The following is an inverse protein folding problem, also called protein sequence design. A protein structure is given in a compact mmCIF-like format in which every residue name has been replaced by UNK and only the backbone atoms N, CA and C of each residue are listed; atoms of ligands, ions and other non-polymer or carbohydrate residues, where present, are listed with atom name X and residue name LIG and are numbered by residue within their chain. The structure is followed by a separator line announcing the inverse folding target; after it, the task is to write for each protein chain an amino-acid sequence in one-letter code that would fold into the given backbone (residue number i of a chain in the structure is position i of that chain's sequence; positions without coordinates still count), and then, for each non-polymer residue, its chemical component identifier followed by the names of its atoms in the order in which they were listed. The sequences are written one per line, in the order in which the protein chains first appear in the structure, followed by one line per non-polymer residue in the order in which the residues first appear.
data_IF_440222190696
#
_entry.id   IF_440222190696
#
_cell.length_a   1.000
_cell.length_b   1.000
_cell.length_c   1.000
_cell.angle_alpha   90.00
_cell.angle_beta   90.00
_cell.angle_gamma   90.00
#
_symmetry.space_group_name_H-M   'P 1'
#
loop_
_entity.id
_entity.type
_entity.pdbx_description
1 polymer ?
#
# COMPACT_ATOMS: atom_id res chain seq x y z
N UNK A 1 33.82 4.53 -10.17
CA UNK A 1 33.96 4.57 -8.51
C UNK A 1 33.15 4.36 -8.03
N UNK A 2 34.04 3.23 -7.38
CA UNK A 2 33.49 1.63 -6.49
C UNK A 2 32.62 2.13 -5.12
N UNK A 3 31.69 2.33 -5.02
CA UNK A 3 30.98 2.52 -3.72
C UNK A 3 31.42 1.71 -2.74
N UNK A 4 31.85 2.73 -1.64
CA UNK A 4 32.46 2.20 -0.24
C UNK A 4 30.98 1.24 0.36
N UNK A 5 31.40 -0.35 0.15
CA UNK A 5 29.97 -0.80 0.32
C UNK A 5 31.11 -1.99 1.69
N UNK A 6 29.78 -1.76 2.72
CA UNK A 6 29.92 -2.58 3.79
C UNK A 6 29.40 -4.08 4.30
N UNK A 7 29.47 -5.20 4.88
CA UNK A 7 28.43 -6.04 4.55
C UNK A 7 27.37 -6.23 6.44
N UNK A 8 26.74 -6.19 6.44
CA UNK A 8 25.31 -5.77 7.46
C UNK A 8 25.19 -7.45 7.72
N UNK A 9 25.25 -7.83 9.05
CA UNK A 9 25.04 -9.53 9.53
C UNK A 9 23.64 -9.39 10.27
N UNK A 10 22.64 -9.96 9.93
CA UNK A 10 21.42 -9.97 11.45
C UNK A 10 20.97 -11.26 11.00
N UNK A 11 20.84 -12.08 12.31
CA UNK A 11 19.98 -13.10 12.24
C UNK A 11 18.52 -12.73 12.41
N UNK A 12 17.62 -13.47 11.66
CA UNK A 12 16.08 -13.23 11.53
C UNK A 12 15.65 -15.04 11.46
N UNK A 13 14.50 -14.72 12.46
CA UNK A 13 13.67 -16.20 11.93
C UNK A 13 13.60 -16.55 10.56
N UNK A 14 13.86 -17.87 10.01
CA UNK A 14 14.38 -18.14 9.05
C UNK A 14 12.28 -17.90 8.16
N UNK A 15 11.70 -18.10 8.56
CA UNK A 15 10.13 -18.11 8.42
C UNK A 15 10.01 -16.79 7.47
N UNK A 16 9.87 -16.01 8.42
CA UNK A 16 10.46 -14.54 8.10
C UNK A 16 11.27 -13.77 6.71
N UNK A 17 12.33 -14.58 6.58
CA UNK A 17 13.26 -14.24 5.56
C UNK A 17 12.73 -14.96 4.59
N UNK A 18 12.03 -16.60 4.39
CA UNK A 18 11.12 -17.11 3.40
C UNK A 18 10.88 -16.14 2.97
N UNK A 19 9.58 -15.25 3.63
CA UNK A 19 8.27 -14.65 3.04
C UNK A 19 8.44 -13.46 2.90
N UNK A 20 9.15 -12.57 3.40
CA UNK A 20 10.09 -11.40 2.59
C UNK A 20 10.77 -11.82 1.04
N UNK A 21 11.25 -13.13 1.13
CA UNK A 21 12.50 -12.90 -0.02
C UNK A 21 10.97 -13.77 -1.39
N UNK A 22 9.54 -14.04 -1.04
CA UNK A 22 8.94 -14.56 -1.54
C UNK A 22 8.58 -13.45 -2.29
N UNK A 23 7.80 -12.41 -1.17
CA UNK A 23 7.31 -11.18 -1.52
C UNK A 23 7.98 -10.55 -2.63
N UNK A 24 9.52 -9.89 -2.60
CA UNK A 24 10.22 -9.62 -2.93
C UNK A 24 10.64 -10.21 -4.32
N UNK A 25 11.04 -11.38 -4.66
CA UNK A 25 10.70 -12.34 -5.75
C UNK A 25 9.28 -11.81 -6.65
N UNK A 26 8.18 -11.69 -6.05
CA UNK A 26 6.26 -11.29 -6.72
C UNK A 26 6.32 -10.11 -7.02
N UNK A 27 7.36 -9.09 -6.41
CA UNK A 27 7.90 -7.67 -7.16
C UNK A 27 9.17 -7.68 -8.07
N UNK A 28 9.85 -8.81 -8.24
CA UNK A 28 10.20 -8.69 -9.17
C UNK A 28 11.80 -7.92 -9.02
N UNK A 29 11.71 -7.99 -7.62
CA UNK A 29 13.22 -7.10 -6.82
C UNK A 29 13.74 -8.26 -5.75
N UNK A 30 15.00 -7.69 -5.55
CA UNK A 30 16.49 -8.82 -4.61
C UNK A 30 15.82 -8.49 -3.03
N UNK A 31 15.96 -9.34 -2.06
CA UNK A 31 15.96 -9.22 -1.01
C UNK A 31 16.94 -8.01 -0.50
N UNK A 32 18.29 -8.19 -1.10
CA UNK A 32 19.05 -6.88 -0.71
C UNK A 32 18.90 -5.44 -0.68
N UNK A 33 18.22 -5.41 -2.57
CA UNK A 33 17.64 -4.28 -2.49
C UNK A 33 16.51 -3.55 -1.32
N UNK A 34 15.61 -4.26 -1.09
CA UNK A 34 14.39 -4.32 0.04
C UNK A 34 14.80 -3.82 1.34
N UNK A 35 16.23 -4.36 1.81
CA UNK A 35 17.16 -4.10 3.08
C UNK A 35 18.09 -2.96 2.70
N UNK A 36 18.36 -2.21 1.78
CA UNK A 36 18.65 -1.14 0.99
C UNK A 36 18.18 0.20 1.33
N UNK A 37 16.85 -0.16 0.60
CA UNK A 37 15.82 0.65 0.87
C UNK A 37 15.18 0.69 2.40
N UNK A 38 15.25 -0.11 3.13
CA UNK A 38 15.01 0.25 4.14
C UNK A 38 16.03 0.82 5.23
N UNK A 39 17.47 0.72 5.02
CA UNK A 39 18.61 1.73 5.22
C UNK A 39 18.23 3.17 5.15
N UNK A 40 17.77 3.25 3.64
CA UNK A 40 17.92 4.90 3.41
C UNK A 40 16.56 5.34 4.04
N UNK A 41 15.80 5.04 3.65
CA UNK A 41 14.34 5.00 4.41
C UNK A 41 14.20 5.37 6.05
N UNK A 42 15.02 4.38 6.54
CA UNK A 42 15.19 4.95 8.64
C UNK A 42 16.20 5.69 8.32
N UNK A 43 17.44 6.01 7.40
CA UNK A 43 18.45 7.31 7.56
C UNK A 43 17.90 8.32 7.22
N UNK A 44 16.75 8.52 6.37
CA UNK A 44 16.05 9.67 6.03
C UNK A 44 14.63 10.19 6.96
N UNK A 45 14.05 9.50 7.48
CA UNK A 45 13.35 9.43 8.18
C UNK A 45 13.80 9.88 10.16
N UNK A 46 14.80 9.27 10.17
CA UNK A 46 15.32 9.14 11.59
C UNK A 46 13.84 8.50 12.41
N UNK A 47 13.38 7.43 11.93
CA UNK A 47 12.43 7.09 13.06
C UNK A 47 11.84 5.55 12.71
N UNK A 48 11.77 5.10 13.35
CA UNK A 48 11.42 3.52 13.48
C UNK A 48 9.57 3.46 13.07
N UNK A 49 8.99 3.48 12.37
CA UNK A 49 7.53 3.23 11.93
C UNK A 49 7.31 1.75 12.69
N UNK A 50 6.90 1.69 13.71
CA UNK A 50 6.17 0.30 14.00
C UNK A 50 4.86 0.34 13.79
N UNK A 51 4.14 0.19 12.54
CA UNK A 51 2.69 -0.09 12.51
C UNK A 51 2.22 -1.38 13.04
N UNK A 52 1.55 -1.46 13.52
CA UNK A 52 0.55 -2.72 13.31
C UNK A 52 -0.54 -2.66 12.27
N UNK A 53 -0.81 -3.79 11.58
CA UNK A 53 -1.25 -3.18 10.56
C UNK A 53 -3.11 -2.72 10.51
N UNK A 54 -3.48 -1.47 10.21
CA UNK A 54 -4.56 -0.95 10.18
C UNK A 54 -5.40 -2.11 9.87
N UNK A 55 -6.25 -3.05 10.38
CA UNK A 55 -7.33 -3.61 9.96
C UNK A 55 -8.43 -2.85 9.48
N UNK A 56 -8.86 -3.02 9.28
CA UNK A 56 -10.18 -1.91 8.21
C UNK A 56 -10.94 -2.01 9.47
N UNK A 57 -12.11 -1.36 10.11
CA UNK A 57 -12.83 -1.69 11.14
C UNK A 57 -14.27 -2.15 10.38
N UNK A 58 -14.85 -2.61 11.59
CA UNK A 58 -16.22 -3.54 10.79
C UNK A 58 -17.08 -2.68 9.82
N UNK A 59 -17.22 -1.45 10.04
CA UNK A 59 -17.83 -0.56 8.84
C UNK A 59 -17.22 -0.33 8.11
N UNK A 60 -15.73 0.09 7.87
CA UNK A 60 -15.33 0.04 6.98
C UNK A 60 -15.10 -1.40 5.66
N UNK A 61 -15.24 -2.24 6.77
CA UNK A 61 -14.86 -3.93 5.48
C UNK A 61 -16.23 -3.96 5.05
N UNK A 62 -16.76 -3.53 5.32
CA UNK A 62 -18.70 -3.42 5.33
C UNK A 62 -18.39 -2.72 3.68
N UNK A 63 -18.28 -1.55 3.75
CA UNK A 63 -18.25 -0.75 2.52
C UNK A 63 -17.25 -0.97 1.34
N UNK A 64 -16.14 -1.68 1.78
CA UNK A 64 -15.36 -2.29 0.87
C UNK A 64 -16.23 -3.30 0.31
N UNK A 65 -16.84 -4.38 0.78
CA UNK A 65 -17.23 -5.86 0.26
C UNK A 65 -18.54 -5.22 -0.16
N UNK A 66 -19.25 -3.84 -0.23
CA UNK A 66 -20.44 -3.41 -1.11
C UNK A 66 -19.57 -2.73 -2.38
N UNK A 67 -19.09 -1.79 -2.05
CA UNK A 67 -18.23 -1.59 -3.19
C UNK A 67 -17.62 -2.63 -4.28
N UNK A 68 -16.77 -3.80 -3.50
CA UNK A 68 -16.39 -4.85 -4.62
C UNK A 68 -17.44 -5.44 -5.62
N UNK A 69 -18.74 -5.78 -4.78
CA UNK A 69 -19.81 -6.54 -5.12
C UNK A 69 -20.45 -5.61 -6.43
N UNK A 70 -20.48 -4.13 -6.04
CA UNK A 70 -20.67 -3.49 -6.66
C UNK A 70 -19.97 -2.90 -8.26
N UNK A 71 -19.01 -3.47 -8.09
CA UNK A 71 -17.83 -3.10 -9.15
C UNK A 71 -18.53 -3.35 -10.23
N UNK A 72 -18.68 -4.67 -10.69
CA UNK A 72 -19.55 -5.07 -12.14
C UNK A 72 -20.33 -4.40 -12.80
N UNK A 73 -21.11 -3.81 -11.67
CA UNK A 73 -22.73 -3.40 -11.98
C UNK A 73 -22.85 -1.93 -12.18
N UNK A 74 -22.96 -1.70 -13.53
CA UNK A 74 -22.84 -0.41 -14.23
C UNK A 74 -24.34 0.62 -13.47
N UNK A 75 -25.26 -0.25 -12.51
CA UNK A 75 -25.96 0.62 -11.73
C UNK A 75 -25.58 1.55 -11.17
N UNK A 76 -24.18 0.92 -10.33
CA UNK A 76 -23.83 1.26 -9.09
C UNK A 76 -22.83 2.36 -9.74
N UNK A 77 -22.33 2.84 -10.58
CA UNK A 77 -21.04 3.90 -11.65
C UNK A 77 -22.00 5.02 -11.20
N UNK A 78 -21.24 6.05 -11.10
CA UNK A 78 -21.35 7.72 -11.51
C UNK A 78 -21.25 7.82 -13.27
N UNK A 79 -21.82 8.57 -13.62
CA UNK A 79 -21.66 8.63 -15.37
C UNK A 79 -20.31 9.53 -15.21
N UNK A 80 -19.89 9.29 -16.49
CA UNK A 80 -18.54 9.86 -16.91
C UNK A 80 -18.80 11.47 -16.79
N UNK A 81 -17.72 11.88 -16.39
CA UNK A 81 -17.35 13.53 -16.47
C UNK A 81 -16.30 13.59 -16.88
N UNK A 82 -16.20 15.05 -17.86
CA UNK A 82 -15.40 15.55 -18.85
C UNK A 82 -14.67 16.56 -17.67
N UNK A 83 -15.00 17.77 -16.81
CA UNK A 83 -14.48 18.08 -16.03
C UNK A 83 -14.23 17.72 -14.28
N UNK A 84 -13.51 18.20 -13.76
CA UNK A 84 -13.28 17.65 -11.75
C UNK A 84 -14.21 18.88 -11.70
N UNK A 85 -14.77 19.68 -12.11
CA UNK A 85 -16.16 20.95 -11.66
C UNK A 85 -17.24 19.52 -11.63
N UNK A 86 -17.48 19.15 -12.60
CA UNK A 86 -18.84 18.21 -13.12
C UNK A 86 -19.13 16.93 -11.79
N UNK A 87 -17.95 16.30 -11.34
CA UNK A 87 -17.57 15.27 -10.48
C UNK A 87 -17.82 15.54 -9.29
N UNK A 88 -17.12 16.71 -8.56
CA UNK A 88 -17.39 17.28 -7.42
C UNK A 88 -18.89 17.82 -7.48
N UNK A 89 -19.37 18.61 -8.20
CA UNK A 89 -21.03 18.88 -8.03
C UNK A 89 -21.59 17.85 -8.13
N UNK A 90 -21.46 16.66 -8.99
CA UNK A 90 -22.07 15.19 -8.42
C UNK A 90 -21.89 14.37 -6.86
N UNK A 91 -20.89 14.54 -6.51
CA UNK A 91 -20.50 14.34 -5.32
C UNK A 91 -21.60 14.94 -4.30
N UNK A 92 -21.23 16.34 -4.45
CA UNK A 92 -22.07 17.22 -3.44
C UNK A 92 -23.51 17.15 -3.06
N UNK A 93 -23.88 16.63 -4.89
CA UNK A 93 -25.35 15.99 -4.69
C UNK A 93 -25.42 14.83 -3.35
N UNK A 94 -24.40 13.73 -3.90
CA UNK A 94 -25.03 12.67 -3.11
C UNK A 94 -24.66 12.81 -1.44
N UNK A 95 -23.84 13.78 -1.28
CA UNK A 95 -23.26 14.10 0.48
C UNK A 95 -24.53 14.93 0.91
N UNK A 96 -25.46 15.22 0.33
CA UNK A 96 -26.53 16.30 1.18
C UNK A 96 -27.77 15.36 1.80
N UNK A 97 -26.81 14.88 2.59
CA UNK A 97 -27.68 13.83 4.00
C UNK A 97 -27.42 14.22 5.26
#
# INVERSE_FOLDING_TARGET
MTADTTMVHVKVPKKLKNEAQQVARRLGVSLSLVAEQAFRDFAAAQKLVVMEPEVPNKRLQKILREAQANLNNPKYWSPGFTSAEDAIAYLRKQTKG
#
